data_IF_232543835843
#
_entry.id   IF_232543835843
#
_cell.length_a   1.000
_cell.length_b   1.000
_cell.length_c   1.000
_cell.angle_alpha   90.00
_cell.angle_beta   90.00
_cell.angle_gamma   90.00
#
_symmetry.space_group_name_H-M   'P 1'
#
loop_
_entity.id
_entity.type
_entity.pdbx_description
1 polymer ?
#
# COMPACT_ATOMS: atom_id res chain seq x y z
N UNK A 1 -2.24 26.24 -1.99
CA UNK A 1 -3.01 25.43 -2.02
C UNK A 1 -2.89 23.71 -1.72
N UNK A 2 -2.62 23.85 -0.75
CA UNK A 2 -2.41 22.36 -0.54
C UNK A 2 -3.51 21.35 -1.28
N UNK A 3 -3.66 20.53 -1.88
CA UNK A 3 -4.85 19.71 -2.24
C UNK A 3 -5.42 18.12 -1.76
N UNK A 4 -7.12 18.70 -0.68
CA UNK A 4 -7.24 18.41 0.13
C UNK A 4 -7.24 16.58 0.03
N UNK A 5 -6.84 16.07 -1.17
CA UNK A 5 -6.37 14.57 -1.57
C UNK A 5 -4.70 13.97 -0.80
N UNK A 6 -4.05 15.06 -1.31
CA UNK A 6 -2.60 15.21 -0.74
C UNK A 6 -2.78 14.63 0.82
N UNK A 7 -3.48 15.79 1.68
CA UNK A 7 -3.37 15.64 3.10
C UNK A 7 -4.11 14.09 3.70
N UNK A 8 -5.16 13.74 2.58
CA UNK A 8 -5.92 12.57 3.45
C UNK A 8 -4.68 11.63 3.17
N UNK A 9 -3.99 11.25 2.55
CA UNK A 9 -3.13 10.42 1.98
C UNK A 9 -2.02 10.20 2.78
N UNK A 10 -1.52 11.75 3.37
CA UNK A 10 -0.41 12.17 4.20
C UNK A 10 -1.17 11.74 5.50
N UNK A 11 -1.87 11.88 6.33
CA UNK A 11 -2.59 11.71 6.77
C UNK A 11 -2.43 10.13 7.50
N UNK A 12 -2.84 8.76 6.38
CA UNK A 12 -2.96 8.09 5.97
C UNK A 12 -1.29 7.22 6.45
N UNK A 13 -0.87 7.74 5.57
CA UNK A 13 0.83 6.99 5.82
C UNK A 13 1.48 7.11 7.08
N UNK A 14 1.43 8.32 7.27
CA UNK A 14 1.80 8.47 8.47
C UNK A 14 1.26 8.00 10.00
N UNK A 15 -0.25 7.65 9.87
CA UNK A 15 -0.97 6.62 10.67
C UNK A 15 -0.51 5.31 10.56
N UNK A 16 -0.33 4.68 9.43
CA UNK A 16 0.60 3.42 9.35
C UNK A 16 1.73 3.09 9.92
N UNK A 17 2.41 4.00 9.47
CA UNK A 17 3.80 4.41 9.57
C UNK A 17 4.22 4.50 11.90
N UNK A 18 3.22 5.28 11.93
CA UNK A 18 2.99 5.17 13.47
C UNK A 18 2.43 4.19 14.20
N UNK A 19 1.31 3.22 13.67
CA UNK A 19 0.75 2.25 14.01
C UNK A 19 1.83 0.44 14.15
N UNK A 20 2.76 0.93 13.01
CA UNK A 20 3.98 -0.10 12.74
C UNK A 20 4.94 0.24 13.55
N UNK A 21 5.26 1.38 14.10
CA UNK A 21 6.69 1.49 14.97
C UNK A 21 7.06 0.29 15.80
N UNK A 22 7.90 -0.46 15.32
CA UNK A 22 8.46 -1.38 16.29
C UNK A 22 7.75 -2.53 16.10
N UNK A 23 6.66 -2.93 14.68
CA UNK A 23 6.13 -4.45 14.57
C UNK A 23 7.26 -4.31 13.18
N UNK A 24 7.25 -3.31 12.35
CA UNK A 24 8.20 -3.41 10.95
C UNK A 24 9.08 -2.51 10.74
N UNK A 25 9.73 -3.06 10.06
CA UNK A 25 11.22 -2.11 9.43
C UNK A 25 10.99 -2.28 7.83
N UNK A 26 11.08 -0.36 7.85
CA UNK A 26 10.51 -0.01 6.68
C UNK A 26 11.90 -0.14 5.67
N UNK A 27 11.59 -0.07 4.29
CA UNK A 27 12.81 -0.35 2.88
C UNK A 27 12.28 0.50 1.78
N UNK A 28 13.29 1.06 1.27
CA UNK A 28 12.52 1.42 -0.10
C UNK A 28 12.51 0.52 -1.46
N UNK A 29 11.07 0.03 -2.38
CA UNK A 29 11.27 -0.57 -3.08
C UNK A 29 11.37 0.20 -3.84
N UNK A 30 12.54 0.29 -4.93
CA UNK A 30 12.58 1.29 -6.32
C UNK A 30 11.79 0.60 -7.56
N UNK A 31 11.63 -0.79 -7.51
CA UNK A 31 11.01 -0.95 -8.44
C UNK A 31 9.65 -0.75 -8.59
N UNK A 32 8.78 -1.01 -7.81
CA UNK A 32 7.50 -0.54 -7.33
C UNK A 32 6.69 0.61 -6.47
N UNK A 33 7.58 1.70 -6.84
CA UNK A 33 8.10 2.81 -5.81
C UNK A 33 7.34 2.91 -4.69
N UNK A 34 7.50 1.73 -3.97
CA UNK A 34 6.89 1.40 -2.22
C UNK A 34 7.82 1.36 -1.20
N UNK A 35 6.92 1.83 0.24
CA UNK A 35 7.69 1.24 0.99
C UNK A 35 7.68 -0.14 1.31
N UNK A 36 8.23 -1.07 1.40
CA UNK A 36 8.20 -2.29 1.86
C UNK A 36 8.87 -2.64 3.36
N UNK A 37 8.14 -3.81 3.75
CA UNK A 37 8.23 -4.29 5.16
C UNK A 37 7.97 -5.92 5.05
N UNK A 38 9.53 -6.95 4.99
CA UNK A 38 9.03 -8.54 5.74
C UNK A 38 8.73 -8.27 6.56
N UNK A 39 7.81 -9.66 7.33
CA UNK A 39 7.74 -9.65 8.54
C UNK A 39 7.36 -11.44 8.24
N UNK A 40 7.87 -12.03 9.79
CA UNK A 40 6.78 -13.68 9.72
C UNK A 40 5.70 -13.87 10.27
N UNK A 41 5.35 -14.42 8.97
CA UNK A 41 3.99 -14.86 8.87
C UNK A 41 2.90 -15.28 10.29
N UNK A 42 3.64 -15.52 11.44
CA UNK A 42 3.11 -15.76 12.62
C UNK A 42 2.52 -14.36 13.24
N UNK A 43 3.43 -12.96 12.72
CA UNK A 43 2.65 -11.99 12.96
C UNK A 43 1.63 -11.13 12.35
N UNK A 44 1.13 -12.53 11.28
CA UNK A 44 -0.02 -11.97 10.65
C UNK A 44 -1.27 -11.47 11.23
N UNK A 45 -1.73 -11.71 12.17
CA UNK A 45 -2.93 -11.21 13.35
C UNK A 45 -2.55 -10.14 14.29
N UNK A 46 -1.14 -9.71 14.01
CA UNK A 46 -0.67 -8.40 14.66
C UNK A 46 -0.77 -7.83 13.62
N UNK A 47 -0.67 -7.38 12.40
CA UNK A 47 -0.62 -6.70 11.05
C UNK A 47 -1.81 -6.31 10.39
N UNK A 48 -2.76 -7.56 10.43
CA UNK A 48 -3.64 -7.55 9.52
C UNK A 48 -4.86 -6.51 10.03
N UNK A 49 -4.67 -6.52 11.39
CA UNK A 49 -6.17 -5.41 11.69
C UNK A 49 -5.90 -4.16 11.17
N UNK A 50 -4.44 -3.64 11.83
CA UNK A 50 -4.10 -2.50 11.43
C UNK A 50 -4.08 -2.30 10.24
N UNK A 51 -3.86 -2.83 9.04
CA UNK A 51 -4.10 -2.68 7.67
C UNK A 51 -5.34 -2.27 7.62
N UNK A 52 -6.64 -3.04 7.75
CA UNK A 52 -7.87 -3.06 7.38
C UNK A 52 -8.23 -1.77 8.45
N UNK A 53 -8.13 -1.18 9.43
CA UNK A 53 -8.35 -0.18 10.36
C UNK A 53 -7.79 0.80 8.81
N UNK A 54 -6.71 0.94 8.41
CA UNK A 54 -6.26 2.19 7.68
C UNK A 54 -6.49 1.84 6.38
N UNK A 55 -6.93 0.64 5.58
CA UNK A 55 -7.04 0.41 4.43
C UNK A 55 -8.20 -0.36 4.64
N UNK A 56 -9.33 0.08 4.48
CA UNK A 56 -10.82 -0.82 4.95
C UNK A 56 -11.42 -1.79 3.52
N UNK A 57 -10.92 -1.04 2.32
CA UNK A 57 -11.76 -1.80 1.10
C UNK A 57 -10.18 -2.79 0.68
N UNK A 58 -10.47 -4.34 0.63
CA UNK A 58 -9.73 -5.59 0.53
C UNK A 58 -10.10 -5.64 -0.75
N UNK A 59 -9.50 -6.45 -1.56
CA UNK A 59 -9.30 -6.72 -2.76
C UNK A 59 -8.60 -7.80 -2.98
N UNK A 60 -9.23 -9.15 -3.62
CA UNK A 60 -9.08 -10.61 -3.64
C UNK A 60 -8.99 -11.26 -5.09
N UNK A 61 -8.17 -12.19 -5.19
CA UNK A 61 -8.60 -12.69 -7.01
C UNK A 61 -9.16 -12.57 -7.34
N UNK A 62 -10.44 -12.89 -7.00
CA UNK A 62 -11.51 -12.70 -7.12
C UNK A 62 -12.54 -11.94 -7.28
N UNK A 63 -12.23 -10.70 -6.66
CA UNK A 63 -13.02 -9.43 -6.13
C UNK A 63 -12.71 -8.22 -7.47
N UNK A 64 -10.65 -8.42 -7.11
CA UNK A 64 -10.47 -7.68 -8.23
C UNK A 64 -10.68 -6.72 -9.96
N UNK A 65 -11.32 -8.22 -10.56
CA UNK A 65 -11.92 -7.77 -11.81
C UNK A 65 -13.07 -6.72 -11.88
N UNK A 66 -13.52 -6.69 -11.01
CA UNK A 66 -14.91 -5.50 -10.46
C UNK A 66 -14.60 -4.67 -9.37
N UNK A 67 -13.25 -4.12 -9.31
CA UNK A 67 -12.53 -2.62 -8.95
C UNK A 67 -12.27 -1.72 -9.62
N UNK A 68 -12.44 -0.87 -8.97
CA UNK A 68 -12.38 0.46 -9.72
C UNK A 68 -11.06 0.83 -10.94
N UNK A 69 -11.23 1.48 -12.34
CA UNK A 69 -9.87 1.28 -13.07
C UNK A 69 -9.13 1.85 -12.67
N UNK A 70 -8.99 2.66 -11.10
CA UNK A 70 -7.30 3.01 -10.89
C UNK A 70 -6.62 2.09 -9.98
N UNK A 71 -7.79 0.97 -9.10
CA UNK A 71 -7.32 -0.02 -8.78
C UNK A 71 -6.78 -1.24 -9.27
N UNK A 72 -7.00 -1.40 -10.34
CA UNK A 72 -6.98 -2.52 -11.48
C UNK A 72 -5.63 -2.25 -12.35
N UNK A 73 -5.59 -0.86 -12.46
CA UNK A 73 -4.10 -0.54 -13.16
C UNK A 73 -3.23 -0.39 -12.18
N UNK A 74 -3.47 -0.55 -10.81
CA UNK A 74 -2.25 -0.74 -9.60
C UNK A 74 -1.59 -2.28 -9.74
N UNK A 75 -3.01 -3.27 -9.67
CA UNK A 75 -2.89 -4.08 -9.69
C UNK A 75 -2.40 -5.04 -11.08
N UNK A 76 -2.57 -4.21 -12.49
CA UNK A 76 -1.77 -4.64 -13.16
C UNK A 76 -0.01 -4.67 -13.32
N UNK A 77 0.10 -2.79 -12.28
CA UNK A 77 1.71 -2.85 -12.25
C UNK A 77 2.12 -3.59 -11.00
N UNK A 78 1.29 -4.18 -10.08
CA UNK A 78 1.97 -4.71 -9.78
C UNK A 78 2.20 -6.63 -10.00
N UNK A 79 1.53 -6.93 -11.20
CA UNK A 79 1.72 -8.07 -11.97
C UNK A 79 0.46 -9.00 -11.78
N UNK A 80 -0.27 -8.35 -11.34
CA UNK A 80 -1.55 -9.21 -10.91
C UNK A 80 -1.55 -9.82 -9.59
N UNK A 81 -2.62 -9.80 -8.64
CA UNK A 81 -3.11 -10.63 -7.15
C UNK A 81 -2.80 -12.01 -7.86
N UNK A 82 -2.12 -12.89 -7.12
CA UNK A 82 -1.78 -14.38 -7.21
C UNK A 82 -2.64 -14.84 -5.71
N UNK A 83 -2.63 -17.07 -5.97
CA UNK A 83 -3.30 -16.75 -5.20
C UNK A 83 -2.57 -16.74 -3.44
N UNK A 84 -3.06 -16.40 -2.11
CA UNK A 84 -3.24 -15.74 -0.73
C UNK A 84 -2.80 -14.25 -1.19
N UNK A 85 -2.44 -13.59 -1.84
CA UNK A 85 -2.50 -12.06 -2.20
C UNK A 85 -3.54 -11.43 -1.90
N UNK A 86 -3.35 -10.28 -0.94
CA UNK A 86 -4.01 -9.45 -0.94
C UNK A 86 -3.72 -8.22 -1.29
N UNK A 87 -4.80 -7.16 -1.92
CA UNK A 87 -4.34 -5.90 -1.91
C UNK A 87 -5.70 -5.02 -1.27
N UNK A 88 -5.25 -4.14 -0.38
CA UNK A 88 -6.25 -3.20 0.38
C UNK A 88 -6.01 -1.79 -0.07
N UNK A 89 -7.15 -0.84 -0.05
CA UNK A 89 -6.70 0.78 -0.36
C UNK A 89 -7.73 0.78 0.48
N UNK A 90 -7.58 2.24 1.28
CA UNK A 90 -8.12 3.35 1.55
C UNK A 90 -9.41 3.58 1.10
N UNK A 91 -10.02 4.01 -0.04
CA UNK A 91 -11.12 3.90 -0.93
C UNK A 91 -11.34 3.08 -2.10
N UNK A 92 -12.67 3.26 -2.57
CA UNK A 92 -12.66 2.43 -4.00
C UNK A 92 -11.63 2.33 -5.13
N UNK A 93 -11.33 3.42 -4.65
CA UNK A 93 -10.01 3.96 -6.16
C UNK A 93 -10.30 4.98 -7.05
N UNK A 94 -10.93 5.99 -6.89
CA UNK A 94 -12.31 7.04 -8.12
C UNK A 94 -11.12 7.95 -8.05
N UNK A 95 -10.41 8.20 -7.24
CA UNK A 95 -9.30 9.82 -7.26
C UNK A 95 -8.29 9.45 -6.33
N UNK A 96 -7.35 9.99 -5.88
CA UNK A 96 -5.96 9.57 -5.16
C UNK A 96 -6.61 8.56 -4.00
N UNK A 97 -5.54 7.15 -3.48
CA UNK A 97 -5.68 6.72 -2.48
C UNK A 97 -4.54 6.15 -2.13
N UNK A 98 -4.89 5.51 -1.29
CA UNK A 98 -3.18 4.69 -0.35
C UNK A 98 -3.86 3.19 -0.73
N UNK A 99 -2.61 2.17 -0.67
CA UNK A 99 -2.95 0.99 -1.22
C UNK A 99 -1.81 0.30 -0.06
N UNK A 100 -1.86 -1.01 -0.11
CA UNK A 100 -1.09 -1.92 0.46
C UNK A 100 -1.28 -3.48 -0.22
N UNK A 101 -0.10 -3.86 -0.74
CA UNK A 101 -0.17 -5.11 -1.60
C UNK A 101 0.57 -6.29 -0.16
N UNK A 102 0.05 -7.36 -0.27
CA UNK A 102 -0.01 -8.48 0.91
C UNK A 102 0.39 -9.27 0.41
N UNK A 103 2.15 -9.83 0.52
CA UNK A 103 2.38 -11.11 -0.56
C UNK A 103 3.14 -11.94 0.69
N UNK A 104 1.91 -13.11 0.66
CA UNK A 104 2.96 -14.23 1.60
C UNK A 104 4.30 -14.73 0.11
N UNK A 105 5.07 -15.20 0.46
CA UNK A 105 6.00 -15.80 -0.37
C UNK A 105 5.94 -17.29 -0.51
N UNK A 106 4.99 -17.89 -0.51
CA UNK A 106 4.99 -19.34 -0.44
C UNK A 106 5.51 -20.41 0.66
N UNK A 107 6.32 -19.77 1.16
CA UNK A 107 7.15 -20.75 1.84
C UNK A 107 6.81 -21.05 3.33
N UNK A 108 5.27 -20.25 3.17
CA UNK A 108 4.89 -20.26 5.11
C UNK A 108 5.51 -19.53 5.86
N UNK A 109 6.51 -18.91 5.81
CA UNK A 109 7.30 -18.28 7.06
C UNK A 109 7.01 -16.95 6.73
N UNK A 110 7.18 -15.80 5.10
CA UNK A 110 7.74 -14.96 5.12
C UNK A 110 6.37 -14.12 4.37
N UNK A 111 5.79 -12.71 4.95
CA UNK A 111 4.55 -12.22 4.11
C UNK A 111 5.82 -10.79 4.17
N UNK A 112 5.37 -10.34 2.70
CA UNK A 112 6.01 -8.87 2.25
C UNK A 112 4.85 -7.38 2.50
N UNK A 113 4.65 -6.71 2.80
CA UNK A 113 3.88 -5.74 2.63
C UNK A 113 4.02 -4.36 1.91
N UNK A 114 4.18 -3.74 0.46
CA UNK A 114 4.38 -2.60 -0.05
C UNK A 114 3.19 -1.68 0.52
N UNK A 115 3.31 -0.41 0.83
CA UNK A 115 2.45 0.69 0.85
C UNK A 115 2.85 1.39 -0.04
N UNK A 116 1.98 2.44 -0.70
CA UNK A 116 2.14 3.54 -1.80
C UNK A 116 0.95 4.24 -1.77
N UNK A 117 1.08 5.23 -2.28
CA UNK A 117 -0.18 6.32 -2.75
C UNK A 117 -0.02 6.25 -4.14
N UNK A 118 -1.47 6.01 -4.53
CA UNK A 118 -1.66 6.19 -6.25
C UNK A 118 -2.61 7.37 -6.40
N UNK A 119 -2.58 8.02 -7.60
CA UNK A 119 -3.25 9.04 -8.20
C UNK A 119 -3.29 8.75 -10.19
N UNK A 120 -4.40 8.97 -10.58
CA UNK A 120 -4.86 8.57 -11.97
C UNK A 120 -4.01 9.57 -13.06
N UNK A 121 -4.07 11.05 -12.67
CA UNK A 121 -3.69 11.88 -13.37
C UNK A 121 -2.43 12.69 -13.15
N UNK A 122 -1.27 11.60 -12.00
CA UNK A 122 -0.41 12.18 -11.78
C UNK A 122 0.85 12.10 -13.34
N UNK A 123 1.82 13.21 -12.62
CA UNK A 123 2.96 13.19 -14.03
C UNK A 123 4.05 13.09 -13.34
N UNK A 124 5.05 12.64 -14.21
CA UNK A 124 6.02 12.34 -14.26
C UNK A 124 7.25 12.65 -12.76
N UNK A 125 7.01 14.34 -12.78
CA UNK A 125 7.23 14.93 -11.63
C UNK A 125 6.86 15.01 -10.06
N UNK A 126 5.59 15.04 -10.47
CA UNK A 126 4.77 14.23 -9.19
C UNK A 126 4.93 13.00 -8.72
N UNK A 127 5.61 12.29 -9.44
CA UNK A 127 5.96 10.91 -9.05
C UNK A 127 6.80 11.10 -8.33
N UNK A 128 8.03 11.83 -8.71
CA UNK A 128 9.36 11.90 -7.75
C UNK A 128 9.43 12.42 -6.54
N UNK A 129 8.13 13.62 -6.18
CA UNK A 129 8.22 14.01 -4.97
C UNK A 129 7.01 13.01 -4.49
N UNK A 130 6.19 12.23 -5.09
CA UNK A 130 5.61 11.79 -3.79
C UNK A 130 6.26 10.68 -3.52
N UNK A 131 7.68 9.84 -4.26
CA UNK A 131 8.28 9.09 -3.61
C UNK A 131 9.03 9.28 -2.34
N UNK A 132 9.52 10.78 -2.76
CA UNK A 132 9.90 11.47 -1.27
C UNK A 132 9.34 11.94 -0.61
N UNK A 133 8.05 12.10 -0.59
CA UNK A 133 6.80 12.27 0.56
C UNK A 133 7.06 11.08 1.41
N UNK A 134 6.74 10.01 0.55
CA UNK A 134 6.14 8.34 1.03
C UNK A 134 7.79 7.64 1.84
N UNK A 135 9.02 8.07 1.52
CA UNK A 135 9.89 7.70 2.39
C UNK A 135 10.25 9.02 3.56
N UNK A 136 9.74 9.98 3.71
CA UNK A 136 9.84 11.20 4.72
C UNK A 136 8.74 10.30 5.64
N UNK A 137 7.58 10.09 4.97
CA UNK A 137 6.37 9.49 6.05
C UNK A 137 6.81 8.36 7.04
N UNK A 138 7.81 7.48 6.30
CA UNK A 138 7.79 6.17 7.06
C UNK A 138 8.99 6.32 7.30
N UNK A 139 9.93 7.18 7.71
CA UNK A 139 11.13 7.67 7.95
C UNK A 139 12.72 6.97 7.16
N UNK A 140 12.10 6.74 6.31
CA UNK A 140 13.28 5.86 5.42
C UNK A 140 14.05 7.23 4.38
#
# INVERSE_FOLDING_TARGET
>A
MEDPENAATENICKGLSQAFQGLLSWKWDGRLEAVLAEFAAKKKEAIRPILEKYLPVLWTGPTIAGAPGPVREVNARLGGLREGQLFFSSGPGEGAFVYCAWWPWGDGKTISVRIASFSPDERAAEKDERSRRLKSWFGI
#
